data_IF_120552369692
#
_entry.id   IF_120552369692
#
_cell.length_a   1.000
_cell.length_b   1.000
_cell.length_c   1.000
_cell.angle_alpha   90.00
_cell.angle_beta   90.00
_cell.angle_gamma   90.00
#
_symmetry.space_group_name_H-M   'P 1'
#
loop_
_entity.id
_entity.type
_entity.pdbx_description
1 polymer ?
#
# COMPACT_ATOMS: atom_id res chain seq x y z
N UNK A 1 -0.71 -20.43 24.68
CA UNK A 1 -1.85 -20.64 23.56
C UNK A 1 -3.20 -20.64 23.75
N UNK A 2 -3.46 -20.67 24.42
CA UNK A 2 -4.94 -20.10 24.97
C UNK A 2 -5.52 -18.68 25.35
N UNK A 3 -4.51 -17.79 25.73
CA UNK A 3 -4.57 -16.31 25.40
C UNK A 3 -5.00 -16.12 23.61
N UNK A 4 -3.88 -16.37 22.90
CA UNK A 4 -3.88 -16.59 21.08
C UNK A 4 -5.24 -16.90 20.71
N UNK A 5 -5.73 -18.00 21.14
CA UNK A 5 -6.71 -18.34 20.51
C UNK A 5 -8.07 -17.76 21.21
N UNK A 6 -8.51 -17.52 22.41
CA UNK A 6 -9.26 -16.55 23.23
C UNK A 6 -8.95 -15.25 22.12
N UNK A 7 -7.92 -14.72 21.91
CA UNK A 7 -8.07 -13.35 21.14
C UNK A 7 -8.71 -13.60 19.67
N UNK A 8 -8.23 -14.51 19.15
CA UNK A 8 -8.72 -14.81 17.64
C UNK A 8 -9.95 -14.93 17.71
N UNK A 9 -10.53 -16.08 18.59
CA UNK A 9 -11.62 -16.09 18.68
C UNK A 9 -13.11 -14.93 18.96
N UNK A 10 -12.51 -14.10 20.22
CA UNK A 10 -13.21 -12.85 20.24
C UNK A 10 -13.10 -11.96 18.87
N UNK A 11 -12.10 -11.69 18.54
CA UNK A 11 -11.97 -10.93 16.73
C UNK A 11 -12.98 -11.47 15.78
N UNK A 12 -12.56 -12.40 15.29
CA UNK A 12 -13.20 -13.63 14.64
C UNK A 12 -14.59 -13.83 14.62
N UNK A 13 -15.09 -13.91 16.15
CA UNK A 13 -16.65 -13.89 16.56
C UNK A 13 -17.51 -12.15 16.52
N UNK A 14 -16.63 -11.20 16.73
CA UNK A 14 -16.78 -10.08 16.20
C UNK A 14 -17.05 -9.37 15.41
N UNK A 15 -16.44 -9.78 14.05
CA UNK A 15 -16.25 -9.67 12.77
C UNK A 15 -17.59 -10.14 12.42
N UNK A 16 -17.68 -11.60 12.57
CA UNK A 16 -18.83 -12.35 11.78
C UNK A 16 -20.13 -11.87 12.46
N UNK A 17 -20.56 -11.21 13.70
CA UNK A 17 -21.90 -10.77 14.03
C UNK A 17 -21.85 -9.30 13.87
N UNK A 18 -20.85 -8.38 13.98
CA UNK A 18 -20.92 -7.36 13.15
C UNK A 18 -21.41 -7.06 11.81
N UNK A 19 -20.87 -8.24 11.28
CA UNK A 19 -21.29 -8.09 9.55
C UNK A 19 -22.92 -9.00 9.67
N UNK A 20 -22.47 -9.77 10.03
CA UNK A 20 -24.50 -10.92 9.80
C UNK A 20 -25.20 -10.63 10.50
N UNK A 21 -25.02 -10.00 11.62
CA UNK A 21 -26.56 -8.91 12.33
C UNK A 21 -26.94 -8.20 11.77
N UNK A 22 -26.20 -6.99 11.21
CA UNK A 22 -27.16 -6.40 10.32
C UNK A 22 -27.83 -6.94 9.09
N UNK A 23 -26.88 -7.47 8.65
CA UNK A 23 -27.05 -8.50 7.22
C UNK A 23 -28.52 -8.90 7.47
N UNK A 24 -28.96 -9.73 8.32
CA UNK A 24 -29.74 -10.67 9.34
C UNK A 24 -31.38 -9.55 9.79
N UNK A 25 -30.80 -8.78 10.64
CA UNK A 25 -32.03 -7.88 10.87
C UNK A 25 -32.75 -7.05 9.17
N UNK A 26 -31.66 -6.52 8.58
CA UNK A 26 -31.99 -5.65 7.51
C UNK A 26 -32.83 -6.82 6.60
N UNK A 27 -32.15 -7.93 6.47
CA UNK A 27 -33.14 -9.00 5.75
C UNK A 27 -34.68 -9.37 6.38
N UNK A 28 -34.54 -9.24 8.00
CA UNK A 28 -36.06 -9.67 8.24
C UNK A 28 -36.90 -8.51 8.09
N UNK A 29 -36.39 -7.12 8.78
CA UNK A 29 -37.17 -6.05 8.89
C UNK A 29 -37.37 -5.14 7.49
N UNK A 30 -36.74 -5.56 6.04
CA UNK A 30 -36.94 -5.23 4.86
C UNK A 30 -38.05 -5.25 4.51
N UNK A 31 -39.42 -4.80 3.58
CA UNK A 31 -40.48 -5.16 3.00
C UNK A 31 -39.68 -5.36 1.79
N UNK A 32 -40.52 -6.74 1.03
CA UNK A 32 -39.46 -7.20 0.04
C UNK A 32 -41.14 -7.21 -1.22
N UNK A 33 -40.66 -5.80 -2.21
CA UNK A 33 -41.48 -5.71 -3.08
C UNK A 33 -41.09 -5.69 -4.05
N UNK A 34 -40.49 -6.71 -5.26
CA UNK A 34 -39.54 -6.56 -6.46
C UNK A 34 -40.36 -5.90 -6.94
N UNK A 35 -39.78 -5.56 -8.07
CA UNK A 35 -40.33 -4.87 -9.35
C UNK A 35 -39.33 -4.60 -10.63
N UNK A 36 -39.91 -5.24 -11.81
CA UNK A 36 -39.10 -5.00 -12.69
C UNK A 36 -38.32 -3.84 -12.56
N UNK A 37 -38.32 -2.81 -12.52
CA UNK A 37 -38.04 -1.45 -12.64
C UNK A 37 -37.02 -0.94 -11.79
N UNK A 38 -37.12 -2.04 -10.68
CA UNK A 38 -36.38 -1.85 -9.39
C UNK A 38 -34.87 -2.67 -9.64
N UNK A 39 -35.68 -3.61 -10.23
CA UNK A 39 -34.27 -5.05 -10.66
C UNK A 39 -33.80 -4.54 -11.78
N UNK A 40 -33.71 -3.57 -12.23
CA UNK A 40 -33.06 -2.88 -13.65
C UNK A 40 -31.52 -2.25 -13.21
N UNK A 41 -30.51 -2.19 -13.90
CA UNK A 41 -28.97 -2.13 -13.33
C UNK A 41 -28.89 -0.66 -12.95
N UNK A 42 -29.51 0.33 -13.27
CA UNK A 42 -29.83 2.02 -13.86
C UNK A 42 -31.66 2.36 -13.77
N UNK A 43 -31.22 3.38 -12.48
CA UNK A 43 -32.79 3.59 -12.06
C UNK A 43 -33.27 4.83 -12.72
N UNK A 44 -31.95 5.76 -13.65
CA UNK A 44 -32.34 6.96 -14.36
C UNK A 44 -33.40 6.57 -15.74
N UNK A 45 -34.01 5.67 -16.08
CA UNK A 45 -34.87 5.36 -17.39
C UNK A 45 -34.06 5.13 -18.57
N UNK A 46 -32.60 5.33 -18.70
CA UNK A 46 -31.53 4.90 -19.80
C UNK A 46 -31.28 3.91 -19.75
N UNK A 47 -31.53 2.51 -20.65
CA UNK A 47 -31.35 1.33 -20.63
C UNK A 47 -29.37 1.43 -20.50
N UNK A 48 -28.68 0.55 -19.51
CA UNK A 48 -26.99 0.33 -19.89
C UNK A 48 -26.91 -0.12 -21.25
N UNK A 49 -26.34 0.72 -22.22
CA UNK A 49 -25.82 0.30 -23.57
C UNK A 49 -24.51 -0.15 -23.46
N UNK A 50 -23.74 -1.27 -23.86
CA UNK A 50 -22.71 -1.70 -23.95
C UNK A 50 -22.18 -2.28 -22.59
N UNK A 51 -21.38 -3.15 -23.05
CA UNK A 51 -20.56 -3.83 -21.74
C UNK A 51 -19.95 -3.03 -21.06
N UNK A 52 -20.02 -3.94 -19.57
CA UNK A 52 -19.11 -3.40 -18.44
C UNK A 52 -17.64 -3.56 -18.46
N UNK A 53 -17.10 -4.34 -19.41
CA UNK A 53 -15.92 -4.44 -19.56
C UNK A 53 -15.24 -3.49 -19.77
N UNK A 54 -15.15 -2.92 -19.82
CA UNK A 54 -13.97 -1.62 -20.27
C UNK A 54 -12.59 -1.36 -20.23
N UNK A 55 -11.73 -1.16 -21.03
CA UNK A 55 -10.16 -1.23 -20.12
C UNK A 55 -9.89 0.17 -19.64
N UNK A 56 -10.09 0.18 -18.43
CA UNK A 56 -9.80 1.37 -17.32
C UNK A 56 -8.56 1.90 -17.64
N UNK A 57 -8.31 3.08 -16.97
CA UNK A 57 -6.46 4.24 -17.48
C UNK A 57 -5.81 2.90 -16.71
N UNK A 58 -4.40 3.02 -17.29
CA UNK A 58 -3.43 2.25 -16.71
C UNK A 58 -3.30 2.91 -15.29
N UNK A 59 -3.57 4.32 -15.27
CA UNK A 59 -3.12 4.89 -13.73
C UNK A 59 -3.04 4.37 -12.88
N UNK A 60 -4.51 4.14 -12.81
CA UNK A 60 -5.05 3.02 -11.45
C UNK A 60 -4.55 1.76 -11.05
N UNK A 61 -3.62 0.98 -12.14
CA UNK A 61 -2.63 0.30 -11.74
C UNK A 61 -1.26 0.83 -11.36
N UNK A 62 -0.70 1.63 -11.94
CA UNK A 62 0.21 2.23 -10.93
C UNK A 62 0.80 2.70 -9.80
N UNK A 63 -1.04 3.38 -8.87
CA UNK A 63 -1.08 3.34 -8.11
C UNK A 63 -1.06 2.28 -6.78
N UNK A 64 -1.14 1.05 -7.65
CA UNK A 64 -1.85 -0.20 -6.91
C UNK A 64 -0.48 -0.48 -6.67
N UNK A 65 0.00 -0.48 -7.65
CA UNK A 65 1.62 -0.79 -7.71
C UNK A 65 2.71 -0.39 -6.58
N UNK A 66 2.43 0.63 -6.54
CA UNK A 66 3.25 1.94 -5.78
C UNK A 66 2.73 1.67 -4.54
N UNK A 67 1.15 1.52 -4.21
CA UNK A 67 0.79 1.23 -2.68
C UNK A 67 1.59 -0.47 -2.37
N UNK A 68 1.85 -1.35 -3.35
CA UNK A 68 1.90 -2.85 -3.03
C UNK A 68 3.32 -3.08 -2.42
N UNK A 69 4.51 -2.34 -3.96
CA UNK A 69 5.89 -1.94 -3.13
C UNK A 69 6.45 -1.10 -1.76
N UNK A 70 5.74 0.33 -1.35
CA UNK A 70 5.54 0.77 -0.11
C UNK A 70 4.66 -0.15 0.98
N UNK A 71 3.73 -1.20 0.55
CA UNK A 71 3.52 -1.74 2.15
C UNK A 71 4.45 -3.23 2.51
N UNK A 72 4.80 -3.51 1.39
CA UNK A 72 6.44 -4.18 1.36
C UNK A 72 7.50 -3.80 2.40
N UNK A 73 7.46 -2.89 2.08
CA UNK A 73 9.01 -1.65 2.48
C UNK A 73 8.22 -1.39 4.06
N UNK A 74 7.39 -0.64 4.37
CA UNK A 74 6.54 -0.70 5.84
C UNK A 74 6.79 -2.21 6.62
N UNK A 75 6.36 -3.40 6.01
CA UNK A 75 6.53 -4.61 6.59
C UNK A 75 8.25 -5.11 6.92
N UNK A 76 8.71 -4.46 6.35
CA UNK A 76 10.62 -4.90 6.04
C UNK A 76 10.71 -3.91 7.40
N UNK A 77 10.27 -2.57 7.77
CA UNK A 77 10.81 -1.64 9.18
C UNK A 77 10.65 -2.05 10.36
N UNK A 78 9.27 -3.01 10.70
CA UNK A 78 9.40 -3.99 11.81
C UNK A 78 10.29 -4.60 12.29
N UNK A 79 10.77 -5.79 11.75
CA UNK A 79 12.33 -6.57 12.20
C UNK A 79 13.61 -5.59 12.60
N UNK A 80 13.73 -4.14 11.36
CA UNK A 80 14.66 -2.58 11.43
C UNK A 80 14.08 -2.70 13.15
N UNK A 81 13.24 -2.10 13.03
CA UNK A 81 12.86 -1.18 14.40
C UNK A 81 12.70 -1.72 15.82
N UNK A 82 12.56 -3.50 15.99
CA UNK A 82 12.55 -4.42 16.75
C UNK A 82 14.42 -4.55 17.17
N UNK A 83 14.83 -4.26 16.10
CA UNK A 83 16.35 -4.71 17.08
C UNK A 83 17.09 -3.60 16.85
N UNK A 84 16.62 -2.51 16.57
CA UNK A 84 17.28 -1.09 16.70
C UNK A 84 16.45 -0.56 18.32
N UNK A 85 15.34 -1.02 18.36
CA UNK A 85 14.79 -0.81 19.82
C UNK A 85 15.80 -1.16 20.83
N UNK A 86 15.78 -2.91 20.52
CA UNK A 86 16.52 -3.44 21.46
C UNK A 86 18.12 -2.77 21.64
N UNK A 87 18.49 -2.64 19.90
CA UNK A 87 19.93 -2.54 20.75
C UNK A 87 20.24 -0.63 21.13
N UNK A 88 19.19 0.37 21.25
CA UNK A 88 18.88 1.64 21.83
C UNK A 88 18.92 1.09 23.69
N UNK A 89 18.44 -0.03 24.19
CA UNK A 89 18.24 -0.24 25.71
C UNK A 89 19.46 -0.53 25.96
N UNK A 90 20.15 -1.58 25.28
CA UNK A 90 21.70 -1.80 25.71
C UNK A 90 22.79 -1.01 24.96
N UNK A 91 22.36 0.00 24.37
CA UNK A 91 23.65 1.81 24.52
C UNK A 91 23.26 1.82 26.21
N UNK A 92 22.80 1.91 26.35
CA UNK A 92 22.40 2.97 28.06
C UNK A 92 23.90 2.49 28.97
N UNK A 93 24.92 3.81 28.66
CA UNK A 93 25.85 3.43 29.67
C UNK A 93 25.62 3.76 31.29
N UNK A 94 24.49 4.19 31.65
CA UNK A 94 24.04 3.82 33.32
C UNK A 94 23.89 2.28 33.79
N UNK A 95 23.70 1.69 32.77
CA UNK A 95 23.47 0.07 32.98
C UNK A 95 24.61 -0.46 33.67
N UNK A 96 24.54 -1.60 34.88
CA UNK A 96 25.74 -2.16 35.66
C UNK A 96 25.99 -3.37 34.05
N UNK A 97 26.92 -4.23 34.65
CA UNK A 97 27.28 -5.25 33.27
C UNK A 97 26.42 -6.56 33.97
N UNK A 98 25.90 -6.49 35.14
CA UNK A 98 24.61 -7.71 35.45
C UNK A 98 23.22 -7.14 35.20
N UNK A 99 23.33 -6.04 34.98
CA UNK A 99 21.66 -5.63 34.75
C UNK A 99 21.63 -5.22 32.75
N UNK A 100 22.93 -5.14 32.21
CA UNK A 100 22.46 -5.44 30.67
C UNK A 100 22.83 -7.35 30.18
N UNK A 101 23.32 -8.11 31.39
CA UNK A 101 23.30 -9.08 30.68
C UNK A 101 21.77 -9.79 31.00
N UNK A 102 21.06 -9.06 32.22
CA UNK A 102 19.53 -10.04 32.08
C UNK A 102 19.18 -9.31 31.21
N UNK A 103 18.80 -7.92 30.39
CA UNK A 103 18.27 -6.93 29.05
C UNK A 103 18.64 -7.83 27.91
N UNK A 104 19.28 -8.28 27.95
CA UNK A 104 19.96 -8.89 26.64
C UNK A 104 19.51 -10.61 27.02
N UNK A 105 19.51 -10.90 27.92
CA UNK A 105 18.66 -12.69 28.11
C UNK A 105 16.86 -11.90 27.85
N UNK A 106 16.51 -11.40 28.29
CA UNK A 106 15.31 -11.48 28.07
C UNK A 106 14.54 -10.27 26.72
N UNK A 107 15.76 -9.84 26.36
CA UNK A 107 15.33 -9.28 24.17
C UNK A 107 15.44 -10.52 23.47
N UNK A 108 16.14 -11.21 23.97
CA UNK A 108 16.61 -12.34 23.06
C UNK A 108 15.42 -13.79 23.46
N UNK A 109 14.96 -13.87 24.28
CA UNK A 109 14.39 -14.94 24.91
C UNK A 109 15.14 -15.96 25.29
N UNK A 110 16.27 -15.36 25.78
CA UNK A 110 17.20 -16.49 26.41
C UNK A 110 17.49 -16.53 28.01
N UNK A 111 17.92 -17.89 28.15
CA UNK A 111 17.86 -18.32 29.82
C UNK A 111 19.40 -17.44 30.34
N UNK A 112 19.29 -16.77 31.04
CA UNK A 112 20.76 -16.02 31.74
C UNK A 112 21.38 -16.74 32.44
N UNK A 113 20.70 -17.98 33.24
CA UNK A 113 21.71 -19.21 33.44
C UNK A 113 22.80 -19.85 32.58
N UNK A 114 21.98 -19.57 31.33
CA UNK A 114 23.02 -20.06 30.24
C UNK A 114 23.91 -19.35 29.39
N UNK A 115 24.41 -18.16 29.45
CA UNK A 115 25.01 -16.64 28.79
C UNK A 115 26.22 -16.39 29.32
N UNK A 116 27.30 -16.84 28.88
CA UNK A 116 28.81 -16.84 29.00
C UNK A 116 29.00 -15.29 29.39
N UNK A 117 29.36 -14.48 30.60
CA UNK A 117 30.14 -13.39 31.27
C UNK A 117 30.77 -13.56 30.29
N UNK A 118 31.29 -13.79 29.30
CA UNK A 118 32.68 -13.38 28.33
C UNK A 118 32.38 -12.85 27.05
N UNK A 119 30.90 -12.81 26.99
CA UNK A 119 30.01 -12.47 25.58
C UNK A 119 28.97 -11.53 25.80
N UNK A 120 29.42 -10.54 26.65
CA UNK A 120 28.45 -9.34 26.70
C UNK A 120 28.46 -8.54 25.63
N UNK A 121 27.07 -7.90 25.36
CA UNK A 121 27.18 -6.80 23.98
C UNK A 121 27.41 -5.38 24.64
N UNK A 122 28.69 -5.13 24.86
CA UNK A 122 29.15 -3.81 25.24
C UNK A 122 28.42 -2.49 24.40
N UNK A 123 28.17 -1.58 25.57
CA UNK A 123 27.36 -0.36 25.48
C UNK A 123 27.97 0.20 24.28
N UNK A 124 28.81 0.43 23.56
CA UNK A 124 29.80 0.12 22.37
C UNK A 124 29.49 -0.22 21.20
N UNK A 125 29.48 -1.63 21.44
CA UNK A 125 29.01 -2.38 20.15
C UNK A 125 27.25 -2.43 20.55
N UNK A 126 26.52 -1.95 21.02
CA UNK A 126 24.87 -2.21 21.43
C UNK A 126 24.85 -0.60 19.98
N UNK A 127 25.50 0.81 20.30
CA UNK A 127 25.47 1.76 20.06
C UNK A 127 25.60 1.42 18.75
N UNK A 128 27.08 1.04 18.09
CA UNK A 128 27.50 0.55 16.68
C UNK A 128 26.55 0.29 15.94
N UNK A 129 25.76 -0.90 16.77
CA UNK A 129 24.26 -1.57 16.20
C UNK A 129 23.22 -0.59 15.63
N UNK A 130 22.72 -0.06 16.82
CA UNK A 130 21.83 1.01 16.79
C UNK A 130 22.52 1.75 15.43
N UNK A 131 23.50 2.48 15.33
CA UNK A 131 23.22 3.29 14.33
C UNK A 131 23.62 3.09 13.04
N UNK A 132 24.02 1.42 13.02
CA UNK A 132 24.33 1.23 11.80
C UNK A 132 22.81 0.45 11.73
N UNK A 133 22.01 -0.28 12.23
CA UNK A 133 20.86 -0.56 12.11
C UNK A 133 19.59 0.59 11.32
N UNK A 134 19.67 2.00 11.94
CA UNK A 134 19.23 3.24 11.84
C UNK A 134 19.56 3.54 10.53
N UNK A 135 20.73 3.58 9.80
CA UNK A 135 21.36 3.88 8.70
C UNK A 135 20.95 3.15 7.71
N UNK A 136 21.06 2.31 8.02
CA UNK A 136 20.72 0.92 7.16
C UNK A 136 18.92 1.19 6.30
N UNK A 137 18.53 1.26 7.64
CA UNK A 137 16.80 1.80 7.45
C UNK A 137 16.63 2.86 6.62
N UNK A 138 17.50 3.81 7.09
CA UNK A 138 17.58 5.50 6.21
C UNK A 138 17.76 5.13 4.47
N UNK A 139 18.99 4.48 4.45
CA UNK A 139 19.35 3.90 2.83
C UNK A 139 18.15 2.90 2.02
N UNK A 140 17.83 1.91 3.21
CA UNK A 140 16.27 1.14 2.57
C UNK A 140 15.27 2.29 2.19
N UNK A 141 15.27 2.95 2.62
CA UNK A 141 13.95 4.18 2.86
C UNK A 141 14.30 5.02 1.30
N UNK A 142 15.40 5.43 1.52
CA UNK A 142 15.69 6.38 0.43
C UNK A 142 15.80 5.75 -0.97
N UNK A 143 16.52 4.24 -1.06
CA UNK A 143 16.30 3.85 -2.42
C UNK A 143 14.62 3.60 -3.13
N UNK A 144 14.05 3.55 -2.01
CA UNK A 144 12.43 3.83 -2.64
C UNK A 144 12.03 5.21 -2.94
N UNK A 145 12.37 6.29 -2.00
CA UNK A 145 11.75 7.44 -2.28
C UNK A 145 12.49 7.92 -3.81
N UNK A 146 13.65 7.49 -4.22
CA UNK A 146 14.52 8.25 -5.42
C UNK A 146 13.55 7.15 -6.34
N UNK A 147 12.91 6.18 -6.18
CA UNK A 147 11.56 5.46 -7.21
C UNK A 147 10.60 5.70 -7.24
N UNK A 148 10.51 6.38 -6.46
CA UNK A 148 8.74 6.95 -6.46
C UNK A 148 9.10 8.84 -7.15
N UNK A 149 10.19 9.69 -6.53
CA UNK A 149 10.50 10.48 -6.94
C UNK A 149 10.74 10.48 -8.56
N UNK A 150 11.03 9.51 -8.85
CA UNK A 150 10.74 9.14 -10.47
C UNK A 150 9.39 8.90 -11.25
N UNK A 151 8.51 8.15 -10.55
CA UNK A 151 7.69 8.11 -10.83
C UNK A 151 6.71 9.20 -10.98
N UNK A 152 6.49 10.08 -9.43
CA UNK A 152 5.98 11.65 -9.57
C UNK A 152 7.00 12.54 -10.44
N UNK A 153 8.02 12.63 -11.41
CA UNK A 153 8.70 13.39 -11.90
C UNK A 153 7.83 12.86 -13.31
N UNK A 154 7.80 11.82 -13.42
CA UNK A 154 7.62 11.39 -14.72
C UNK A 154 6.08 11.91 -15.16
N UNK A 155 5.16 11.98 -14.12
CA UNK A 155 3.82 12.34 -14.39
C UNK A 155 2.48 10.94 -14.22
N UNK A 156 3.66 9.91 -13.99
CA UNK A 156 2.29 8.81 -14.17
C UNK A 156 1.14 8.53 -13.11
N UNK A 157 1.25 10.05 -12.06
CA UNK A 157 0.18 10.01 -10.88
C UNK A 157 -0.88 11.23 -11.12
N UNK A 158 -0.48 11.55 -12.60
CA UNK A 158 -1.50 12.95 -12.78
C UNK A 158 -2.88 12.33 -13.78
N UNK A 159 -3.42 12.75 -12.97
CA UNK A 159 -5.22 12.66 -13.18
C UNK A 159 -5.71 14.03 -14.86
N UNK A 160 -5.39 14.68 -14.54
CA UNK A 160 -6.16 16.14 -14.81
C UNK A 160 -6.49 15.68 -16.90
N UNK A 161 -4.66 15.29 -17.10
CA UNK A 161 -4.14 15.15 -18.55
C UNK A 161 -5.06 15.10 -19.55
N UNK A 162 -5.59 13.57 -18.78
CA UNK A 162 -6.28 12.60 -19.90
C UNK A 162 -7.64 12.91 -20.60
N UNK A 163 -8.21 13.85 -20.06
CA UNK A 163 -9.30 14.60 -21.13
C UNK A 163 -9.02 15.63 -21.78
N UNK A 164 -7.81 16.51 -21.53
CA UNK A 164 -7.45 17.50 -22.73
C UNK A 164 -6.73 17.03 -23.62
N UNK A 165 -5.82 16.05 -23.71
CA UNK A 165 -5.13 15.49 -25.05
C UNK A 165 -6.37 15.26 -25.97
N UNK A 166 -6.93 14.55 -25.68
CA UNK A 166 -7.87 14.20 -26.51
C UNK A 166 -9.39 14.86 -27.58
N UNK A 167 -9.30 16.15 -26.68
CA UNK A 167 -9.84 16.51 -27.60
C UNK A 167 -9.46 17.75 -28.24
N UNK A 168 -7.28 17.66 -28.31
CA UNK A 168 -6.58 18.61 -29.10
C UNK A 168 -6.50 17.48 -30.65
N UNK A 169 -6.05 16.53 -30.26
CA UNK A 169 -5.77 15.44 -31.23
C UNK A 169 -7.16 15.11 -32.55
N UNK A 170 -8.59 15.27 -31.72
CA UNK A 170 -9.52 15.37 -32.56
C UNK A 170 -9.83 16.52 -33.01
N UNK A 171 -9.53 17.41 -32.59
CA UNK A 171 -9.24 19.34 -33.16
C UNK A 171 -8.08 18.81 -34.35
N UNK A 172 -7.20 18.53 -34.00
CA UNK A 172 -6.21 18.59 -35.46
C UNK A 172 -6.56 17.71 -36.50
N UNK A 173 -7.05 16.78 -36.04
CA UNK A 173 -7.59 15.47 -37.39
C UNK A 173 -8.95 15.85 -38.30
N UNK A 174 -9.74 16.70 -37.73
CA UNK A 174 -10.94 17.87 -38.62
C UNK A 174 -10.10 19.04 -39.47
N UNK A 175 -8.52 19.14 -39.34
CA UNK A 175 -8.16 19.75 -39.96
C UNK A 175 -7.79 19.26 -41.86
N UNK A 176 -8.95 18.82 -42.73
CA UNK A 176 -8.35 18.39 -43.59
C UNK A 176 -8.03 19.34 -44.42
N UNK A 177 -6.79 19.25 -45.10
CA UNK A 177 -5.57 20.18 -46.04
C UNK A 177 -6.61 20.64 -46.99
N UNK A 178 -6.93 21.62 -47.57
CA UNK A 178 -8.09 21.71 -48.69
C UNK A 178 -7.13 21.52 -49.86
N UNK A 179 -8.08 20.26 -50.57
CA UNK A 179 -7.41 19.37 -51.81
C UNK A 179 -6.97 20.61 -53.02
N UNK A 180 -5.63 20.07 -53.76
CA UNK A 180 -5.09 20.50 -54.86
C UNK A 180 -5.50 20.59 -55.43
N UNK A 181 -6.29 21.78 -56.02
CA UNK A 181 -6.93 22.14 -57.35
C UNK A 181 -5.84 21.65 -59.06
N UNK A 182 -5.87 20.17 -59.63
CA UNK A 182 -5.34 20.12 -60.37
C UNK A 182 -5.83 20.55 -61.52
N UNK A 183 -5.89 21.66 -62.61
CA UNK A 183 -6.61 21.79 -63.88
C UNK A 183 -5.85 21.41 -64.87
N UNK A 184 -6.84 20.43 -65.26
CA UNK A 184 -7.05 19.66 -66.89
C UNK A 184 -6.91 20.63 -67.70
N UNK A 185 -6.28 20.84 -68.70
CA UNK A 185 -6.81 21.32 -69.76
C UNK A 185 -7.10 20.66 -71.31
N UNK A 186 -7.93 20.54 -71.61
CA UNK A 186 -8.28 20.28 -72.56
C UNK A 186 -7.41 20.00 -74.13
N UNK A 187 -7.60 19.28 -74.49
CA UNK A 187 -7.01 19.00 -76.11
C UNK A 187 -8.63 19.23 -77.33
N UNK A 188 -7.77 20.08 -78.46
CA UNK A 188 -9.04 20.57 -79.76
C UNK A 188 -9.76 18.99 -79.99
#
# INVERSE_FOLDING_TARGET
MTNLVGHLLLFGTSVCVLLALPIFIGRLVRPKLPTPEKDSIYECGEPAIGSSYIQFDLRFYVVALLFIVFDVEVAFFFPWAAIYGSATQLADSRLTDEARLQLSARLQDLNPATMDAGNIVSAEAAQSLAITGFLDLLVFFAVLMVGFAYVWKRGDLDWIRAVTQKSRQAADQTVVPASRTTSVATPV
#
